data_IF_114044924002
#
_entry.id   IF_114044924002
#
_cell.length_a   1.000
_cell.length_b   1.000
_cell.length_c   1.000
_cell.angle_alpha   90.00
_cell.angle_beta   90.00
_cell.angle_gamma   90.00
#
_symmetry.space_group_name_H-M   'P 1'
#
loop_
_entity.id
_entity.type
_entity.pdbx_description
1 polymer ?
#
# COMPACT_ATOMS: atom_id res chain seq x y z
N UNK A 1 -1.99 -19.35 -11.21
CA UNK A 1 -1.34 -18.89 -12.83
C UNK A 1 -1.18 -17.43 -13.04
N UNK A 2 -2.65 -16.85 -12.49
CA UNK A 2 -2.36 -15.37 -12.66
C UNK A 2 -1.51 -14.40 -11.56
N UNK A 3 -1.17 -15.28 -10.30
CA UNK A 3 -0.96 -14.53 -9.08
C UNK A 3 0.59 -13.72 -9.33
N UNK A 4 1.37 -14.54 -10.21
CA UNK A 4 2.70 -14.27 -10.08
C UNK A 4 2.71 -12.50 -11.37
N UNK A 5 2.16 -12.81 -12.43
CA UNK A 5 1.62 -11.39 -13.38
C UNK A 5 0.87 -10.45 -12.49
N UNK A 6 -0.29 -10.69 -11.69
CA UNK A 6 -0.29 -9.81 -10.40
C UNK A 6 0.00 -8.77 -9.22
N UNK A 7 0.95 -9.98 -9.07
CA UNK A 7 2.41 -9.27 -8.30
C UNK A 7 2.80 -8.61 -8.67
N UNK A 8 3.46 -8.96 -10.22
CA UNK A 8 4.33 -7.94 -10.90
C UNK A 8 3.93 -7.02 -11.34
N UNK A 9 2.92 -6.71 -11.58
CA UNK A 9 1.92 -5.70 -11.96
C UNK A 9 1.52 -4.78 -11.00
N UNK A 10 1.20 -5.29 -9.71
CA UNK A 10 0.80 -4.71 -8.80
C UNK A 10 2.29 -3.74 -8.21
N UNK A 11 3.42 -4.53 -8.31
CA UNK A 11 4.60 -3.80 -7.84
C UNK A 11 4.90 -2.69 -8.52
N UNK A 12 5.01 -2.97 -10.28
CA UNK A 12 5.07 -2.09 -11.06
C UNK A 12 4.52 -0.80 -11.28
N UNK A 13 2.94 -0.64 -11.04
CA UNK A 13 1.70 0.23 -10.78
C UNK A 13 2.27 1.36 -9.63
N UNK A 14 2.52 0.66 -8.79
CA UNK A 14 2.84 1.16 -6.98
C UNK A 14 3.78 2.28 -7.22
N UNK A 15 5.21 1.10 -7.45
CA UNK A 15 6.30 1.79 -8.27
C UNK A 15 6.20 2.68 -9.05
N UNK A 16 5.62 2.84 -10.52
CA UNK A 16 5.66 4.23 -11.41
C UNK A 16 4.68 4.96 -11.05
N UNK A 17 3.64 5.06 -10.24
CA UNK A 17 2.35 5.99 -9.09
C UNK A 17 3.50 7.07 -8.31
N UNK A 18 4.23 6.19 -7.35
CA UNK A 18 5.05 6.56 -6.18
C UNK A 18 6.43 7.80 -6.77
N UNK A 19 6.50 6.99 -7.35
CA UNK A 19 7.89 7.86 -8.27
C UNK A 19 7.24 9.14 -8.76
N UNK A 20 6.92 8.93 -10.14
CA UNK A 20 5.85 10.43 -10.40
C UNK A 20 5.17 10.89 -9.85
N UNK A 21 4.26 10.89 -8.48
CA UNK A 21 3.86 11.85 -8.17
C UNK A 21 4.91 12.43 -6.69
N UNK A 22 5.69 11.65 -6.46
CA UNK A 22 6.87 12.43 -5.45
C UNK A 22 7.80 12.94 -6.46
N UNK A 23 8.05 12.73 -7.45
CA UNK A 23 8.80 14.00 -8.60
C UNK A 23 8.35 15.21 -9.01
N UNK A 24 6.85 14.73 -9.29
CA UNK A 24 5.73 15.73 -9.76
C UNK A 24 5.40 16.93 -8.49
N UNK A 25 5.44 16.76 -7.19
CA UNK A 25 4.80 17.15 -6.06
C UNK A 25 6.14 17.88 -5.48
N UNK A 26 7.52 17.32 -5.81
CA UNK A 26 8.57 17.76 -4.88
C UNK A 26 8.73 19.01 -4.68
N UNK A 27 9.30 19.28 -3.02
CA UNK A 27 8.89 20.49 -2.57
C UNK A 27 7.69 20.83 -1.94
N UNK A 28 6.69 20.65 -2.21
CA UNK A 28 5.24 21.05 -2.08
C UNK A 28 5.45 20.81 -0.31
N UNK A 29 4.72 22.14 0.53
CA UNK A 29 4.41 22.02 1.79
C UNK A 29 3.37 20.69 2.32
N UNK A 30 3.16 20.06 1.24
CA UNK A 30 2.01 19.02 2.46
C UNK A 30 2.84 17.51 2.26
N UNK A 31 4.30 17.91 1.66
CA UNK A 31 5.02 16.23 1.78
C UNK A 31 5.94 16.57 2.92
N UNK A 32 6.29 15.84 3.75
CA UNK A 32 7.36 15.80 4.60
C UNK A 32 8.61 16.00 3.82
N UNK A 33 9.46 16.72 4.83
CA UNK A 33 10.84 16.49 3.97
C UNK A 33 12.00 16.08 4.13
N UNK A 34 11.71 15.02 4.93
CA UNK A 34 12.68 13.61 5.38
C UNK A 34 11.70 12.60 5.27
N UNK A 35 12.81 11.90 4.38
CA UNK A 35 12.61 10.65 3.78
C UNK A 35 12.13 9.63 4.70
N UNK A 36 12.98 9.93 5.34
CA UNK A 36 12.14 8.83 6.79
C UNK A 36 10.58 8.64 7.40
N UNK A 37 10.49 10.16 7.31
CA UNK A 37 9.03 10.68 7.82
C UNK A 37 7.73 10.14 6.97
N UNK A 38 8.31 10.48 5.47
CA UNK A 38 7.52 9.91 4.29
C UNK A 38 7.24 8.45 4.19
N UNK A 39 8.43 7.87 4.33
CA UNK A 39 8.21 6.30 4.96
C UNK A 39 7.35 5.43 5.66
N UNK A 40 7.71 6.44 7.03
CA UNK A 40 6.83 5.97 7.91
C UNK A 40 5.48 6.92 8.00
N UNK A 41 5.20 7.80 7.87
CA UNK A 41 3.58 7.69 7.22
C UNK A 41 3.11 7.06 5.87
N UNK A 42 3.78 6.87 4.72
CA UNK A 42 3.19 6.23 3.84
C UNK A 42 3.24 4.57 4.17
N UNK A 43 3.79 4.35 5.30
CA UNK A 43 3.05 2.44 6.11
C UNK A 43 2.17 2.66 7.01
N UNK A 44 2.41 3.98 7.75
CA UNK A 44 1.04 3.91 8.65
C UNK A 44 -0.17 3.90 7.82
N UNK A 45 -0.48 4.56 6.64
CA UNK A 45 -1.47 4.52 6.48
C UNK A 45 -1.78 3.85 5.09
N UNK A 46 -0.95 2.82 4.55
CA UNK A 46 -1.02 2.07 3.95
C UNK A 46 -2.22 0.87 5.23
N UNK A 47 -1.49 0.67 6.08
CA UNK A 47 -1.62 -0.21 7.31
C UNK A 47 -3.30 -0.37 8.07
N UNK A 48 -3.31 1.13 8.44
CA UNK A 48 -4.68 1.96 8.83
C UNK A 48 -5.62 1.42 7.55
N UNK A 49 -5.47 1.52 6.30
CA UNK A 49 -6.69 1.53 5.16
C UNK A 49 -6.63 -0.04 5.51
N UNK A 50 -5.20 -0.80 5.13
CA UNK A 50 -5.82 -2.04 4.93
C UNK A 50 -6.54 -3.01 6.05
N UNK A 51 -6.17 -2.71 7.77
CA UNK A 51 -6.69 -2.84 8.74
C UNK A 51 -8.40 -2.33 8.64
N UNK A 52 -8.39 -1.79 8.35
CA UNK A 52 -9.88 -1.33 7.65
C UNK A 52 -11.04 -2.07 6.99
N UNK A 53 -10.04 -2.04 5.74
CA UNK A 53 -10.52 -3.00 4.72
C UNK A 53 -10.79 -4.88 5.40
N UNK A 54 -10.13 -5.61 6.27
CA UNK A 54 -10.09 -6.75 6.85
C UNK A 54 -11.43 -6.28 7.31
N UNK A 55 -11.84 -5.58 8.56
CA UNK A 55 -13.14 -5.38 8.77
C UNK A 55 -14.61 -4.95 7.97
N UNK A 56 -14.15 -4.45 6.86
CA UNK A 56 -14.91 -3.79 5.74
C UNK A 56 -15.53 -5.46 4.87
N UNK A 57 -14.34 -6.15 4.63
CA UNK A 57 -14.89 -7.37 4.13
C UNK A 57 -15.05 -8.72 5.07
N UNK A 58 -14.58 -8.61 5.90
CA UNK A 58 -15.53 -9.75 6.90
C UNK A 58 -17.03 -9.39 7.47
N UNK A 59 -17.02 -8.17 6.97
CA UNK A 59 -18.96 -7.73 7.25
C UNK A 59 -19.80 -7.99 5.77
N UNK A 60 -19.09 -7.76 4.33
CA UNK A 60 -19.50 -7.62 3.37
C UNK A 60 -19.38 -8.87 2.05
N UNK A 61 -18.05 -9.00 2.42
CA UNK A 61 -17.73 -9.93 0.92
C UNK A 61 -16.60 -11.07 1.92
N UNK A 62 -16.71 -11.82 3.02
CA UNK A 62 -15.87 -12.37 3.50
C UNK A 62 -14.75 -13.52 3.08
N UNK A 63 -14.82 -13.84 1.91
CA UNK A 63 -14.23 -14.48 0.49
C UNK A 63 -12.95 -13.20 -0.02
N UNK A 64 -13.41 -12.19 0.42
CA UNK A 64 -11.85 -11.29 -0.11
C UNK A 64 -11.20 -10.81 0.92
N UNK A 65 -11.19 -10.97 2.40
CA UNK A 65 -10.74 -10.73 3.27
C UNK A 65 -9.29 -11.37 3.37
N UNK A 66 -9.06 -12.02 2.30
CA UNK A 66 -7.49 -12.50 2.18
C UNK A 66 -6.77 -11.87 1.40
N UNK A 67 -7.60 -10.88 0.25
CA UNK A 67 -6.45 -9.39 -0.50
C UNK A 67 -5.76 -8.62 1.03
N UNK A 68 -7.07 -7.96 2.10
CA UNK A 68 -6.39 -6.96 2.85
C UNK A 68 -5.11 -7.57 3.72
N UNK A 69 -5.14 -9.12 4.16
CA UNK A 69 -4.72 -9.55 4.79
C UNK A 69 -2.96 -9.66 3.87
N UNK A 70 -3.12 -10.30 2.79
CA UNK A 70 -1.70 -10.42 1.81
C UNK A 70 -1.20 -8.47 2.20
N UNK A 71 -2.24 -7.82 1.72
CA UNK A 71 -1.51 -6.56 2.19
C UNK A 71 -0.66 -6.02 3.13
N UNK A 72 -1.30 -6.35 4.43
CA UNK A 72 -0.87 -6.31 5.84
C UNK A 72 0.60 -7.16 5.75
N UNK A 73 0.52 -8.38 5.67
CA UNK A 73 1.70 -9.16 5.32
C UNK A 73 2.73 -8.41 4.67
N UNK A 74 3.02 -7.71 3.16
CA UNK A 74 3.82 -7.66 2.33
C UNK A 74 3.96 -5.71 3.40
N UNK A 75 2.95 -4.87 3.89
CA UNK A 75 3.62 -3.77 4.21
C UNK A 75 4.77 -4.15 5.94
N UNK A 76 4.01 -5.19 6.54
CA UNK A 76 4.74 -5.34 7.72
C UNK A 76 6.35 -6.60 7.65
N UNK A 77 6.58 -6.11 6.05
CA UNK A 77 7.64 -7.30 5.81
C UNK A 77 7.14 -8.85 6.27
N UNK A 78 6.58 -9.41 6.38
CA UNK A 78 6.27 -11.10 6.93
C UNK A 78 6.18 -11.48 5.73
N UNK A 79 7.15 -12.43 6.21
CA UNK A 79 7.35 -13.63 4.91
C UNK A 79 5.80 -14.25 4.98
#
# INVERSE_FOLDING_TARGET
FLEVWADLWYRQMSATFLESYLETTAGANFLPQKESDLTVLLEAYLLDKAVYEVGYELNHRPDWVLIPVRGIKHILNLA
#
